data_IF_166434962254
#
_entry.id   IF_166434962254
#
_cell.length_a   1.000
_cell.length_b   1.000
_cell.length_c   1.000
_cell.angle_alpha   90.00
_cell.angle_beta   90.00
_cell.angle_gamma   90.00
#
_symmetry.space_group_name_H-M   'P 1'
#
loop_
_entity.id
_entity.type
_entity.pdbx_description
1 polymer ?
#
# COMPACT_ATOMS: atom_id res chain seq x y z
N UNK A 1 -8.74 16.98 2.85
CA UNK A 1 -8.25 16.78 4.65
C UNK A 1 -8.04 18.31 4.90
N UNK A 2 -6.87 18.61 4.93
CA UNK A 2 -6.00 19.63 5.66
C UNK A 2 -6.98 21.25 5.22
N UNK A 3 -7.64 21.65 4.48
CA UNK A 3 -8.49 22.50 3.76
C UNK A 3 -9.94 22.47 4.75
N UNK A 4 -10.16 21.86 5.61
CA UNK A 4 -11.23 20.90 6.52
C UNK A 4 -10.97 20.65 7.48
N UNK A 5 -9.67 21.36 8.44
CA UNK A 5 -9.26 21.46 9.63
C UNK A 5 -8.65 19.98 10.11
N UNK A 6 -8.13 18.82 8.91
CA UNK A 6 -8.19 17.67 9.49
C UNK A 6 -6.82 17.42 9.36
N UNK A 7 -5.82 17.38 10.41
CA UNK A 7 -4.40 16.80 10.22
C UNK A 7 -3.90 15.35 9.44
N UNK A 8 -2.74 15.72 8.45
CA UNK A 8 -2.74 15.00 7.71
C UNK A 8 -1.51 14.05 7.76
N UNK A 9 -1.34 12.60 7.85
CA UNK A 9 0.35 12.09 7.61
C UNK A 9 0.26 11.72 6.55
N UNK A 10 1.05 11.75 5.40
CA UNK A 10 1.15 11.31 4.11
C UNK A 10 2.31 9.88 4.08
N UNK A 11 2.06 9.08 3.80
CA UNK A 11 3.07 7.50 3.58
C UNK A 11 3.44 7.20 2.58
N UNK A 12 3.20 8.26 1.89
CA UNK A 12 3.81 8.00 0.28
C UNK A 12 2.67 6.74 -0.84
N UNK A 13 3.73 6.48 -1.66
CA UNK A 13 3.05 4.91 -2.29
C UNK A 13 3.88 3.80 -0.99
N UNK A 14 2.81 2.96 -0.56
CA UNK A 14 3.18 1.54 0.30
C UNK A 14 1.53 1.11 0.10
N UNK A 15 1.99 -0.52 0.18
CA UNK A 15 0.71 -1.45 0.36
C UNK A 15 -0.60 -0.94 1.23
N UNK A 16 -1.52 -1.22 0.57
CA UNK A 16 -3.23 -0.87 1.39
C UNK A 16 -3.05 -1.83 2.56
N UNK A 17 -2.03 -2.72 3.06
CA UNK A 17 -2.57 -3.49 4.10
C UNK A 17 -1.63 -2.52 5.03
N UNK A 18 -0.47 -1.68 4.34
CA UNK A 18 0.42 -0.94 5.27
C UNK A 18 -0.28 0.47 5.79
N UNK A 19 -1.16 0.99 5.27
CA UNK A 19 -2.07 2.04 5.63
C UNK A 19 -3.04 1.58 6.86
N UNK A 20 -3.26 0.15 6.75
CA UNK A 20 -4.58 -0.30 7.44
C UNK A 20 -3.32 -0.28 8.78
N UNK A 21 -2.45 -1.23 8.69
CA UNK A 21 -1.23 -1.24 10.24
C UNK A 21 -0.91 0.20 10.14
N UNK A 22 -0.48 1.09 9.85
CA UNK A 22 0.14 2.50 10.80
C UNK A 22 -1.34 3.34 11.30
N UNK A 23 -2.12 2.94 10.47
CA UNK A 23 -4.10 3.86 11.20
C UNK A 23 -3.64 3.85 12.77
N UNK A 24 -3.40 1.95 12.59
CA UNK A 24 -3.45 1.64 14.58
C UNK A 24 -2.35 1.35 15.01
N UNK A 25 -1.34 1.77 14.59
CA UNK A 25 0.01 1.43 15.12
C UNK A 25 0.28 2.73 15.05
N UNK A 26 -0.20 3.95 14.57
CA UNK A 26 0.46 5.46 15.10
C UNK A 26 -1.12 6.41 15.74
N UNK A 27 -1.81 5.41 16.15
CA UNK A 27 -3.55 5.94 16.94
C UNK A 27 -3.77 6.97 16.21
N UNK A 28 -3.99 6.84 14.42
CA UNK A 28 -4.80 7.93 14.11
C UNK A 28 -6.53 7.81 14.19
N UNK A 29 -6.84 8.08 13.88
CA UNK A 29 -8.38 8.36 13.59
C UNK A 29 -8.78 7.52 12.62
N UNK A 30 -8.27 7.88 11.65
CA UNK A 30 -8.65 6.97 10.28
C UNK A 30 -7.60 6.27 9.23
N UNK A 31 -7.64 5.88 8.23
CA UNK A 31 -6.70 5.88 7.11
C UNK A 31 -7.42 5.82 5.54
N UNK A 32 -6.60 6.33 4.88
CA UNK A 32 -7.36 6.48 3.39
C UNK A 32 -6.43 5.83 2.31
N UNK A 33 -6.53 5.10 1.16
CA UNK A 33 -6.01 4.54 0.55
C UNK A 33 -6.43 4.74 -0.80
N UNK A 34 -5.65 5.89 -2.08
CA UNK A 34 -6.07 5.38 -3.47
C UNK A 34 -5.42 4.63 -4.07
N UNK A 35 -6.16 3.37 -4.66
CA UNK A 35 -5.80 2.35 -5.27
C UNK A 35 -6.38 2.09 -6.39
N UNK A 36 -6.19 1.45 -7.88
CA UNK A 36 -6.35 0.61 -8.89
C UNK A 36 -6.28 -0.63 -8.68
N UNK A 37 -6.00 -0.93 -7.07
CA UNK A 37 -6.17 -2.38 -6.82
C UNK A 37 -5.33 -3.37 -7.96
N UNK A 38 -5.81 -4.19 -8.84
CA UNK A 38 -5.85 -4.90 -9.57
C UNK A 38 -5.89 -4.32 -11.37
N UNK A 39 -6.61 -3.57 -11.20
CA UNK A 39 -6.96 -2.51 -12.31
C UNK A 39 -5.79 -1.79 -13.10
N UNK A 40 -6.51 -1.50 -14.66
CA UNK A 40 -5.43 0.00 -14.98
C UNK A 40 -5.73 1.49 -14.50
N UNK A 41 -4.51 2.05 -14.37
CA UNK A 41 -4.50 3.23 -13.57
C UNK A 41 -5.71 4.05 -13.39
N UNK A 42 -6.26 4.07 -14.19
CA UNK A 42 -7.78 4.82 -14.29
C UNK A 42 -8.52 4.38 -13.68
N UNK A 43 -8.89 3.51 -13.04
CA UNK A 43 -9.99 2.98 -12.72
C UNK A 43 -9.37 2.53 -10.85
N UNK A 44 -9.07 3.38 -10.43
CA UNK A 44 -8.90 4.08 -9.11
C UNK A 44 -10.07 4.45 -8.45
N UNK A 45 -10.03 4.11 -6.94
CA UNK A 45 -10.91 3.83 -5.95
C UNK A 45 -10.46 4.41 -4.55
N UNK A 46 -10.98 4.70 -3.96
CA UNK A 46 -11.05 5.07 -2.45
C UNK A 46 -11.29 3.94 -1.26
N UNK A 47 -10.10 3.55 -0.12
CA UNK A 47 -10.22 3.11 0.31
C UNK A 47 -10.13 3.15 1.84
N UNK A 48 -11.18 2.98 2.44
CA UNK A 48 -11.19 3.73 4.51
C UNK A 48 -11.11 2.63 5.58
N UNK A 49 -9.99 3.14 6.45
CA UNK A 49 -10.28 2.16 7.70
C UNK A 49 -10.33 2.84 8.64
N UNK A 50 -10.75 2.47 9.71
CA UNK A 50 -10.61 2.62 11.05
C UNK A 50 -9.56 3.15 11.71
N UNK A 51 -10.05 3.47 13.01
CA UNK A 51 -8.50 3.26 13.89
C UNK A 51 -8.11 2.17 14.39
N UNK A 52 -8.77 1.22 14.78
CA UNK A 52 -8.52 -0.01 14.51
C UNK A 52 -8.00 -0.84 13.35
N UNK A 53 -7.63 -0.40 12.08
CA UNK A 53 -6.90 -0.37 10.79
C UNK A 53 -7.74 -1.23 9.81
N UNK A 54 -9.22 -1.62 10.26
CA UNK A 54 -9.90 -2.68 9.84
C UNK A 54 -10.82 -1.48 8.76
N UNK A 55 -11.40 -2.14 7.23
CA UNK A 55 -12.44 -1.79 6.57
C UNK A 55 -13.90 -1.21 7.13
N UNK A 56 -14.27 0.43 6.79
CA UNK A 56 -15.25 0.48 7.23
C UNK A 56 -16.57 -0.16 7.07
N UNK A 57 -17.46 0.01 8.10
CA UNK A 57 -18.99 -0.92 8.06
C UNK A 57 -19.65 -0.13 6.63
N UNK A 58 -19.99 -0.89 5.78
CA UNK A 58 -20.96 -0.44 4.67
C UNK A 58 -21.54 0.93 4.74
N UNK A 59 -22.48 0.84 5.98
CA UNK A 59 -23.03 2.01 5.79
C UNK A 59 -22.48 2.83 6.66
N UNK A 60 -21.59 2.77 7.05
CA UNK A 60 -20.49 4.09 6.95
C UNK A 60 -20.14 5.24 5.59
N UNK A 61 -19.63 3.90 4.82
CA UNK A 61 -19.32 3.85 3.20
C UNK A 61 -20.16 5.08 2.51
N UNK A 62 -21.64 4.25 3.04
CA UNK A 62 -22.47 4.91 1.89
C UNK A 62 -23.11 6.19 2.70
N UNK A 63 -22.84 6.45 4.31
CA UNK A 63 -22.85 8.01 4.45
C UNK A 63 -21.66 8.80 4.10
N UNK A 64 -20.40 8.31 3.86
CA UNK A 64 -19.09 9.11 3.00
C UNK A 64 -19.15 9.42 2.00
N UNK A 65 -20.43 8.33 1.09
CA UNK A 65 -20.62 8.94 -0.21
C UNK A 65 -21.46 9.76 -0.21
N UNK A 66 -22.76 9.85 0.22
CA UNK A 66 -23.55 10.75 0.57
C UNK A 66 -23.23 12.54 0.94
N UNK A 67 -21.81 12.37 1.58
CA UNK A 67 -21.73 13.29 1.65
C UNK A 67 -20.60 14.17 0.65
N UNK A 68 -20.54 13.31 -0.47
CA UNK A 68 -19.59 13.97 -1.35
C UNK A 68 -20.65 15.00 -2.25
N UNK A 69 -22.12 15.17 -2.16
CA UNK A 69 -22.90 15.60 -3.15
C UNK A 69 -23.61 16.46 -2.37
N UNK A 70 -22.79 16.79 -0.65
CA UNK A 70 -22.95 18.19 -0.31
C UNK A 70 -21.41 19.06 -0.48
N UNK A 71 -21.99 19.84 -1.01
CA UNK A 71 -21.33 21.53 -1.15
C UNK A 71 -19.60 21.22 -0.34
N UNK A 72 -18.27 21.10 -1.01
CA UNK A 72 -17.34 21.13 0.19
C UNK A 72 -16.97 22.35 1.16
N UNK A 73 -17.26 22.36 2.22
CA UNK A 73 -16.63 23.27 3.35
C UNK A 73 -15.40 23.06 3.77
N UNK A 74 -14.32 24.48 3.81
CA UNK A 74 -13.61 24.86 3.82
C UNK A 74 -13.41 25.52 5.16
N UNK A 75 -12.20 25.46 6.24
CA UNK A 75 -12.04 26.04 7.26
C UNK A 75 -11.34 27.34 7.07
N UNK A 76 -11.50 28.25 7.86
CA UNK A 76 -10.11 29.75 8.00
C UNK A 76 -9.38 28.77 8.20
N UNK A 77 -8.59 30.52 7.98
CA UNK A 77 -7.01 29.68 8.04
C UNK A 77 -6.32 29.50 8.81
N UNK A 78 -7.07 30.29 10.58
CA UNK A 78 -6.57 29.40 11.66
C UNK A 78 -6.89 28.06 12.01
N UNK A 79 -7.88 27.47 11.63
CA UNK A 79 -8.46 26.03 11.42
C UNK A 79 -7.60 25.08 10.69
N UNK A 80 -7.26 25.62 9.76
CA UNK A 80 -6.61 24.46 8.45
C UNK A 80 -5.44 23.68 9.16
N UNK A 81 -5.91 22.27 8.98
CA UNK A 81 -5.23 20.95 9.62
C UNK A 81 -3.99 21.42 8.85
N UNK A 82 -2.83 20.33 9.34
CA UNK A 82 -1.52 20.53 9.10
C UNK A 82 -1.20 19.23 8.41
N UNK A 83 -0.12 19.04 7.44
CA UNK A 83 0.02 17.68 6.46
C UNK A 83 1.63 17.78 6.53
N UNK A 84 1.91 16.40 7.38
CA UNK A 84 3.48 16.45 7.56
C UNK A 84 3.35 14.87 6.73
N UNK A 85 4.97 14.67 6.59
CA UNK A 85 5.04 13.03 6.06
C UNK A 85 5.72 12.31 6.92
N UNK A 86 5.43 11.24 6.81
CA UNK A 86 5.91 10.03 8.00
C UNK A 86 7.20 9.18 6.63
N UNK A 87 8.51 9.42 7.21
CA UNK A 87 9.42 9.64 6.09
C UNK A 87 10.02 7.58 6.40
N UNK A 88 9.40 7.22 7.73
CA UNK A 88 10.02 6.05 8.14
C UNK A 88 8.73 5.09 7.89
N UNK A 89 7.61 5.39 6.90
CA UNK A 89 6.33 4.39 6.91
C UNK A 89 6.91 3.08 6.37
N UNK A 90 7.58 3.32 5.29
CA UNK A 90 8.08 1.91 4.72
C UNK A 90 8.59 0.83 5.41
N UNK A 91 9.66 1.53 6.78
CA UNK A 91 10.67 0.31 7.26
C UNK A 91 9.92 0.34 8.30
N UNK A 92 8.59 0.70 8.89
CA UNK A 92 7.56 0.13 9.79
C UNK A 92 7.05 -0.79 9.32
N UNK A 93 6.41 -0.88 8.28
CA UNK A 93 5.81 -1.90 7.72
C UNK A 93 6.79 -3.42 7.40
N UNK A 94 7.77 -3.15 6.30
CA UNK A 94 9.09 -3.86 6.45
C UNK A 94 8.95 -4.72 7.83
N UNK A 95 9.37 -4.12 9.07
CA UNK A 95 9.66 -4.84 10.29
C UNK A 95 8.67 -5.27 10.78
N UNK A 96 6.99 -4.44 10.69
CA UNK A 96 6.03 -5.78 10.78
C UNK A 96 5.72 -7.15 10.05
N UNK A 97 5.84 -6.61 8.54
CA UNK A 97 6.12 -7.92 7.85
C UNK A 97 6.58 -8.91 8.68
N UNK A 98 7.93 -8.68 8.68
CA UNK A 98 8.98 -9.70 9.39
C UNK A 98 8.91 -10.44 10.67
N UNK A 99 7.73 -9.26 11.14
CA UNK A 99 7.43 -9.69 12.75
C UNK A 99 6.73 -10.95 12.49
N UNK A 100 5.76 -10.98 11.55
CA UNK A 100 4.72 -12.15 11.36
C UNK A 100 5.72 -13.41 10.97
N UNK A 101 6.59 -13.67 10.48
CA UNK A 101 7.12 -14.79 9.80
C UNK A 101 8.12 -14.99 11.35
N UNK A 102 7.43 -16.94 11.13
CA UNK A 102 7.76 -18.09 12.17
C UNK A 102 9.12 -17.45 12.59
N UNK A 103 9.50 -17.57 14.10
CA UNK A 103 10.94 -16.97 14.61
C UNK A 103 11.33 -18.69 14.56
N UNK A 104 12.74 -18.11 14.10
CA UNK A 104 13.68 -19.24 14.24
C UNK A 104 13.65 -19.83 12.31
N UNK A 105 12.93 -18.97 11.94
CA UNK A 105 12.60 -19.43 10.04
C UNK A 105 13.51 -18.38 8.96
N UNK A 106 13.94 -18.99 7.97
CA UNK A 106 14.20 -17.75 7.19
C UNK A 106 14.24 -17.88 5.79
N UNK A 107 14.60 -17.53 4.93
CA UNK A 107 14.39 -17.88 3.57
C UNK A 107 16.07 -17.85 2.69
N UNK A 108 16.78 -18.13 3.35
CA UNK A 108 17.77 -18.78 2.88
C UNK A 108 18.25 -19.55 1.68
N UNK A 109 18.69 -19.85 0.95
CA UNK A 109 18.75 -20.99 -0.01
C UNK A 109 17.88 -20.69 -0.90
N UNK A 110 17.02 -19.70 -1.24
CA UNK A 110 15.42 -19.89 -1.50
C UNK A 110 15.53 -18.57 -2.76
N UNK A 111 15.46 -18.98 -4.53
CA UNK A 111 15.71 -17.74 -5.29
C UNK A 111 14.52 -17.39 -5.53
N UNK A 112 13.72 -16.08 -4.94
CA UNK A 112 12.18 -15.89 -5.43
C UNK A 112 12.44 -14.57 -6.65
N UNK A 113 11.17 -15.25 -7.57
CA UNK A 113 11.06 -13.61 -8.75
C UNK A 113 9.79 -12.95 -8.19
N UNK A 114 9.59 -11.92 -7.71
CA UNK A 114 8.54 -11.00 -7.32
C UNK A 114 8.37 -10.18 -9.09
N UNK A 115 6.80 -10.10 -8.80
CA UNK A 115 5.95 -9.52 -9.58
C UNK A 115 5.50 -8.54 -8.82
N UNK A 116 5.97 -7.28 -8.65
CA UNK A 116 5.52 -5.93 -8.05
C UNK A 116 4.36 -5.09 -8.59
N UNK A 117 4.20 -5.71 -10.10
CA UNK A 117 2.93 -4.74 -10.88
C UNK A 117 2.85 -3.42 -10.72
N UNK A 118 4.26 -2.70 -10.81
CA UNK A 118 4.31 -1.04 -10.69
C UNK A 118 3.63 -0.62 -9.51
N UNK A 119 3.04 -1.66 -9.21
CA UNK A 119 2.19 -0.99 -7.43
C UNK A 119 2.94 -0.87 -6.55
N UNK A 120 2.51 -0.31 -5.22
CA UNK A 120 2.77 0.22 -4.35
C UNK A 120 3.80 -0.95 -3.51
N UNK A 121 3.65 -2.13 -3.59
CA UNK A 121 4.61 -3.10 -2.90
C UNK A 121 6.38 -3.15 -3.51
N UNK A 122 6.36 -1.93 -4.55
CA UNK A 122 7.60 -2.17 -5.50
C UNK A 122 8.96 -2.22 -4.96
N UNK A 123 8.90 -1.40 -3.42
CA UNK A 123 10.13 -1.34 -2.51
C UNK A 123 9.91 -2.03 -1.39
N UNK A 124 8.39 -2.10 -0.86
CA UNK A 124 8.29 -3.24 0.38
C UNK A 124 8.71 -4.78 0.15
N UNK A 125 8.26 -5.29 -0.87
CA UNK A 125 8.53 -6.93 -1.06
C UNK A 125 9.68 -7.01 -1.20
N UNK A 126 10.19 -6.66 -2.00
CA UNK A 126 11.88 -7.21 -2.35
C UNK A 126 12.34 -6.59 -0.81
N UNK A 127 12.45 -5.64 -0.33
CA UNK A 127 12.65 -5.37 0.61
C UNK A 127 12.72 -6.61 2.30
N UNK A 128 10.98 -7.06 2.21
CA UNK A 128 11.04 -7.81 3.06
C UNK A 128 11.45 -9.03 3.03
N UNK A 129 11.53 -9.89 1.43
CA UNK A 129 12.04 -11.25 1.10
C UNK A 129 13.34 -11.62 1.32
N UNK A 130 14.28 -10.33 0.77
CA UNK A 130 15.66 -9.58 1.14
C UNK A 130 16.04 -9.68 2.30
N UNK A 131 15.38 -9.55 3.48
CA UNK A 131 15.96 -8.99 4.90
C UNK A 131 15.30 -10.33 5.31
N UNK A 132 14.54 -11.16 5.09
CA UNK A 132 14.53 -12.50 5.40
C UNK A 132 15.11 -13.51 4.66
N UNK A 133 16.19 -13.08 4.01
CA UNK A 133 17.43 -14.55 3.78
C UNK A 133 17.20 -14.71 2.03
N UNK A 134 16.12 -14.31 1.56
CA UNK A 134 16.10 -14.91 0.06
C UNK A 134 16.83 -14.57 -0.54
N UNK A 135 17.87 -14.89 -2.36
CA UNK A 135 17.71 -14.26 -3.13
C UNK A 135 16.93 -13.90 -3.73
N UNK A 136 16.45 -12.39 -4.05
CA UNK A 136 15.39 -11.80 -4.77
C UNK A 136 15.27 -11.09 -6.18
N UNK A 137 14.64 -12.01 -7.04
CA UNK A 137 14.77 -11.28 -8.65
C UNK A 137 13.58 -10.00 -8.90
N UNK A 138 13.40 -9.53 -8.23
CA UNK A 138 12.26 -7.77 -8.37
C UNK A 138 12.10 -7.45 -9.55
N UNK A 139 11.09 -8.02 -10.23
CA UNK A 139 10.03 -7.45 -11.48
C UNK A 139 8.96 -6.44 -11.01
N UNK A 140 8.59 -5.57 -12.17
CA UNK A 140 7.91 -4.22 -12.54
C UNK A 140 7.82 -3.62 -11.03
N UNK A 141 9.12 -3.37 -11.12
CA UNK A 141 9.79 -1.98 -9.58
C UNK A 141 9.59 -0.99 -9.96
N UNK A 142 9.36 -0.28 -11.09
CA UNK A 142 9.60 0.96 -11.92
C UNK A 142 7.95 1.66 -11.97
N UNK A 143 7.19 2.09 -11.23
CA UNK A 143 5.85 2.96 -11.33
C UNK A 143 6.64 3.96 -11.85
N UNK A 144 5.38 4.49 -13.17
CA UNK A 144 5.35 5.57 -13.74
C UNK A 144 4.14 6.73 -13.86
N UNK A 145 3.49 5.91 -12.64
CA UNK A 145 2.05 6.61 -12.61
C UNK A 145 1.10 5.99 -13.79
N UNK A 146 1.32 5.32 -14.11
CA UNK A 146 0.25 5.10 -15.26
C UNK A 146 0.55 3.26 -16.32
N UNK A 147 1.66 2.90 -15.68
CA UNK A 147 1.70 1.51 -15.86
C UNK A 147 1.56 0.87 -15.05
N UNK A 148 1.17 0.86 -13.42
CA UNK A 148 0.74 -0.02 -13.21
C UNK A 148 -0.43 -1.43 -13.35
N UNK A 149 -0.06 -2.61 -12.82
CA UNK A 149 -1.06 -3.55 -13.68
C UNK A 149 -0.75 -4.26 -15.35
N UNK A 150 -0.31 -3.70 -16.01
CA UNK A 150 -0.12 -3.26 -17.61
C UNK A 150 1.10 -4.47 -17.99
N UNK A 151 -0.03 -5.61 -18.03
CA UNK A 151 1.05 -7.01 -18.91
C UNK A 151 1.69 -7.41 -17.54
N UNK A 152 1.33 -7.04 -16.52
CA UNK A 152 2.13 -7.66 -15.17
C UNK A 152 1.28 -7.77 -13.59
N UNK A 153 1.62 -8.53 -12.29
CA UNK A 153 1.11 -8.34 -11.64
C UNK A 153 -0.02 -9.84 -11.68
N UNK A 154 -1.38 -10.08 -10.68
CA UNK A 154 -1.72 -10.99 -10.58
C UNK A 154 -2.92 -11.31 -11.66
N UNK A 155 -3.19 -10.61 -12.76
CA UNK A 155 -3.86 -11.05 -13.47
C UNK A 155 -3.10 -11.61 -15.14
N UNK A 156 -1.90 -11.29 -15.19
CA UNK A 156 -0.95 -11.63 -15.82
C UNK A 156 0.08 -13.29 -15.22
N UNK A 157 -0.42 -13.88 -14.74
CA UNK A 157 0.15 -15.25 -14.01
C UNK A 157 1.00 -16.29 -14.89
N UNK A 158 0.44 -16.09 -16.25
CA UNK A 158 1.07 -17.38 -17.32
C UNK A 158 2.50 -16.26 -17.40
N UNK A 159 3.13 -15.33 -17.90
CA UNK A 159 3.75 -14.46 -18.21
C UNK A 159 4.82 -14.62 -16.94
N UNK A 160 3.83 -14.66 -15.88
CA UNK A 160 5.27 -14.52 -14.23
C UNK A 160 5.46 -16.11 -14.38
N UNK A 161 5.42 -17.12 -14.27
CA UNK A 161 5.67 -18.65 -14.96
C UNK A 161 7.07 -18.61 -15.18
N UNK A 162 6.46 -18.22 -16.52
CA UNK A 162 7.56 -18.12 -17.42
C UNK A 162 9.26 -17.46 -17.60
N UNK A 163 8.67 -16.50 -16.61
CA UNK A 163 10.01 -15.04 -16.43
C UNK A 163 10.28 -15.95 -14.87
N UNK A 164 9.94 -16.89 -14.08
CA UNK A 164 10.00 -17.06 -12.84
C UNK A 164 10.89 -18.69 -13.40
N UNK A 165 10.49 -19.43 -14.07
CA UNK A 165 11.36 -20.34 -14.87
C UNK A 165 12.72 -19.78 -15.43
N UNK A 166 12.82 -19.10 -16.39
CA UNK A 166 13.65 -18.67 -17.12
C UNK A 166 15.09 -17.78 -16.34
N UNK A 167 14.30 -17.07 -15.20
CA UNK A 167 15.39 -16.62 -14.20
C UNK A 167 15.99 -17.70 -13.32
N UNK A 168 15.31 -18.81 -13.29
CA UNK A 168 15.86 -19.95 -12.23
C UNK A 168 15.60 -19.95 -11.13
N UNK A 169 14.10 -19.26 -10.68
CA UNK A 169 13.95 -18.98 -9.11
C UNK A 169 12.68 -20.21 -8.94
N UNK A 170 13.25 -20.81 -7.77
CA UNK A 170 11.99 -21.75 -6.86
C UNK A 170 10.64 -21.35 -6.90
#
# INVERSE_FOLDING_TARGET
>A
FSSAGVDVVLCGPIPTPAVAYLTRALRLTAGVVISASHNPFRDNGIKFFSAQGTKLPDAVELEIEAEIDKGFLCEASEGLGKARRLNDAEGRYIEFCKSTFPQGADLRGLKLYLDCANGAAYHVAPAVFHELGADVVADAVNPDGLNINDGVGATHTDDLAIRTAKAGCD
#
